data_IF_130455472041
#
_entry.id   IF_130455472041
#
_cell.length_a   1.000
_cell.length_b   1.000
_cell.length_c   1.000
_cell.angle_alpha   90.00
_cell.angle_beta   90.00
_cell.angle_gamma   90.00
#
_symmetry.space_group_name_H-M   'P 1'
#
loop_
_entity.id
_entity.type
_entity.pdbx_description
1 polymer ?
#
# COMPACT_ATOMS: atom_id res chain seq x y z
N UNK A 1 -4.48 -19.33 -42.85
CA UNK A 1 -5.41 -18.64 -41.62
C UNK A 1 -5.83 -19.23 -40.18
N UNK A 2 -5.06 -19.20 -39.01
CA UNK A 2 -5.39 -19.83 -38.11
C UNK A 2 -6.75 -18.89 -37.38
N UNK A 3 -7.91 -19.00 -37.39
CA UNK A 3 -8.65 -18.41 -36.69
C UNK A 3 -9.04 -18.77 -35.19
N UNK A 4 -8.80 -18.28 -34.27
CA UNK A 4 -8.87 -18.56 -32.67
C UNK A 4 -10.75 -18.66 -32.67
N UNK A 5 -11.33 -19.68 -32.21
CA UNK A 5 -12.54 -20.11 -31.72
C UNK A 5 -12.45 -19.07 -30.52
N UNK A 6 -13.03 -18.26 -30.16
CA UNK A 6 -13.54 -17.57 -29.10
C UNK A 6 -14.06 -18.52 -27.89
N UNK A 7 -13.27 -19.03 -26.92
CA UNK A 7 -13.59 -19.43 -25.67
C UNK A 7 -14.60 -18.43 -25.12
N UNK A 8 -15.78 -18.83 -24.94
CA UNK A 8 -16.73 -18.23 -23.59
C UNK A 8 -15.62 -18.10 -22.23
N UNK A 9 -15.69 -16.92 -22.63
CA UNK A 9 -15.44 -16.15 -20.98
C UNK A 9 -15.99 -16.96 -20.13
N UNK A 10 -15.66 -17.77 -18.75
CA UNK A 10 -16.70 -17.78 -17.48
C UNK A 10 -16.59 -16.60 -16.53
N UNK A 11 -17.83 -16.09 -16.94
CA UNK A 11 -18.58 -15.35 -16.01
C UNK A 11 -18.23 -16.08 -14.52
N UNK A 12 -17.11 -15.43 -14.16
CA UNK A 12 -17.23 -15.89 -12.71
C UNK A 12 -17.58 -14.47 -12.15
N UNK A 13 -19.34 -14.79 -11.34
CA UNK A 13 -19.56 -13.36 -10.46
C UNK A 13 -18.57 -13.72 -9.28
N UNK A 14 -17.87 -12.78 -9.13
CA UNK A 14 -17.37 -12.16 -7.87
C UNK A 14 -18.31 -11.61 -7.03
N UNK A 15 -19.06 -12.10 -6.81
CA UNK A 15 -20.17 -10.89 -5.55
C UNK A 15 -19.87 -9.85 -5.20
N UNK A 16 -19.87 -8.55 -5.70
CA UNK A 16 -19.03 -7.66 -5.18
C UNK A 16 -19.48 -7.24 -3.32
N UNK A 17 -19.05 -6.96 -2.81
CA UNK A 17 -19.37 -7.02 -1.55
C UNK A 17 -20.23 -6.10 -1.24
N UNK A 18 -21.85 -6.96 -0.08
CA UNK A 18 -22.71 -5.88 -0.58
C UNK A 18 -22.23 -4.33 0.34
N UNK A 19 -21.20 -4.30 0.64
CA UNK A 19 -20.66 -2.76 1.12
C UNK A 19 -20.40 -1.99 0.41
N UNK A 20 -19.85 -2.45 -1.40
CA UNK A 20 -19.58 -1.69 -2.32
C UNK A 20 -20.55 -1.24 -2.99
N UNK A 21 -21.23 0.75 -2.31
CA UNK A 21 -22.09 1.02 -3.23
C UNK A 21 -22.18 1.99 -4.72
N UNK A 22 -20.79 2.07 -4.68
CA UNK A 22 -20.03 3.09 -5.61
C UNK A 22 -20.42 2.35 -7.06
N UNK A 23 -21.22 3.01 -7.66
CA UNK A 23 -21.17 2.66 -9.11
C UNK A 23 -20.78 3.30 -10.24
N UNK A 24 -20.04 4.42 -9.92
CA UNK A 24 -19.44 5.28 -10.98
C UNK A 24 -17.68 5.30 -10.70
N UNK A 25 -17.01 5.13 -11.35
CA UNK A 25 -15.27 5.26 -11.77
C UNK A 25 -15.24 6.43 -12.60
N UNK A 26 -14.48 7.46 -12.07
CA UNK A 26 -14.07 8.84 -12.86
C UNK A 26 -12.43 8.48 -13.14
N UNK A 27 -12.22 8.83 -14.73
CA UNK A 27 -10.53 8.06 -15.22
C UNK A 27 -10.16 9.62 -14.81
N UNK A 28 -9.04 9.36 -14.63
CA UNK A 28 -7.66 10.78 -14.39
C UNK A 28 -6.96 10.23 -15.23
N UNK A 29 -6.18 10.78 -16.50
CA UNK A 29 -5.02 10.43 -16.91
C UNK A 29 -4.18 11.86 -16.97
N UNK A 30 -2.87 11.51 -16.40
CA UNK A 30 -1.82 12.96 -16.11
C UNK A 30 -0.95 12.58 -16.96
N UNK A 31 -0.19 13.74 -17.51
CA UNK A 31 1.11 13.67 -18.25
C UNK A 31 1.97 13.64 -17.53
N UNK A 32 3.58 13.68 -17.94
CA UNK A 32 5.04 13.76 -17.16
C UNK A 32 5.17 14.85 -17.23
N UNK A 33 5.60 15.70 -16.35
CA UNK A 33 6.11 16.94 -15.92
C UNK A 33 6.95 17.62 -16.63
N UNK A 34 6.45 18.90 -17.14
CA UNK A 34 7.14 19.43 -18.46
C UNK A 34 5.98 21.10 -18.92
N UNK A 35 6.80 21.90 -19.35
CA UNK A 35 6.38 23.22 -20.20
C UNK A 35 5.37 22.30 -20.97
N UNK A 36 4.06 23.00 -21.08
CA UNK A 36 2.62 22.72 -21.97
C UNK A 36 2.12 21.35 -21.57
N UNK A 37 2.72 20.63 -20.66
CA UNK A 37 1.60 19.33 -20.42
C UNK A 37 0.68 19.23 -19.31
N UNK A 38 -0.21 18.49 -19.54
CA UNK A 38 -1.18 18.50 -18.25
C UNK A 38 -0.44 17.61 -17.02
N UNK A 39 0.30 17.84 -16.43
CA UNK A 39 1.23 16.85 -15.53
C UNK A 39 0.02 17.13 -13.66
N UNK A 40 -0.54 18.03 -13.65
CA UNK A 40 -1.13 18.03 -12.31
C UNK A 40 -3.01 18.94 -12.38
N UNK A 41 -3.81 17.98 -11.95
CA UNK A 41 -4.90 18.23 -11.18
C UNK A 41 -5.32 18.62 -9.93
N UNK A 42 -6.00 19.53 -9.77
CA UNK A 42 -7.15 19.66 -8.30
C UNK A 42 -8.24 18.92 -8.77
N UNK A 43 -8.71 18.39 -7.94
CA UNK A 43 -9.98 17.98 -7.54
C UNK A 43 -10.70 17.85 -6.61
N UNK A 44 -11.50 18.51 -6.62
CA UNK A 44 -12.51 18.28 -4.72
C UNK A 44 -13.41 17.19 -4.90
N UNK A 45 -13.23 16.76 -3.67
CA UNK A 45 -14.16 15.81 -3.25
C UNK A 45 -15.06 15.73 -1.89
N UNK A 46 -16.12 15.27 -1.81
CA UNK A 46 -16.97 15.57 -1.01
C UNK A 46 -16.35 14.98 0.62
N UNK A 47 -15.95 15.47 1.32
CA UNK A 47 -15.90 14.81 2.54
C UNK A 47 -16.62 13.40 3.31
N UNK A 48 -16.22 12.53 3.50
CA UNK A 48 -17.44 11.35 4.55
C UNK A 48 -17.55 12.01 5.56
N UNK A 49 -16.98 13.12 6.08
CA UNK A 49 -16.75 13.61 7.93
C UNK A 49 -18.24 14.00 7.96
N UNK A 50 -19.01 14.58 6.91
CA UNK A 50 -20.22 15.43 7.21
C UNK A 50 -21.37 14.34 7.59
N UNK A 51 -21.26 13.44 7.28
CA UNK A 51 -22.11 12.18 7.36
C UNK A 51 -22.21 11.47 8.65
N UNK A 52 -21.80 12.12 9.69
CA UNK A 52 -22.24 11.78 11.22
C UNK A 52 -21.75 10.62 11.62
N UNK A 53 -20.83 9.64 11.02
CA UNK A 53 -20.47 8.71 11.22
C UNK A 53 -19.24 8.48 12.88
N UNK A 54 -19.41 8.79 13.93
CA UNK A 54 -18.23 8.81 14.90
C UNK A 54 -17.41 7.62 14.70
N UNK A 55 -17.54 6.63 14.33
CA UNK A 55 -15.88 5.77 13.36
C UNK A 55 -15.07 6.65 12.81
N UNK A 56 -15.47 7.20 11.91
CA UNK A 56 -14.92 7.56 11.01
C UNK A 56 -13.84 9.24 11.93
N UNK A 57 -14.48 9.79 12.65
CA UNK A 57 -14.09 11.04 13.40
C UNK A 57 -13.17 11.32 13.65
N UNK A 58 -12.36 10.14 14.27
CA UNK A 58 -10.72 10.22 14.56
C UNK A 58 -9.86 10.08 13.09
N UNK A 59 -9.88 9.63 12.37
CA UNK A 59 -9.23 10.07 11.13
C UNK A 59 -9.32 11.41 10.42
N UNK A 60 -10.03 12.23 11.24
CA UNK A 60 -10.15 13.34 9.83
C UNK A 60 -9.96 14.39 11.41
N UNK A 61 -9.41 13.91 12.25
CA UNK A 61 -8.67 15.06 13.66
C UNK A 61 -7.89 15.96 12.55
N UNK A 62 -7.21 17.28 13.01
CA UNK A 62 -6.57 18.03 12.56
C UNK A 62 -5.23 18.05 13.41
N UNK A 63 -3.98 17.89 13.37
CA UNK A 63 -3.22 17.58 14.44
C UNK A 63 -2.75 19.58 14.97
N UNK A 64 -1.75 20.43 15.50
CA UNK A 64 -1.93 21.79 16.17
C UNK A 64 -1.83 22.28 15.04
N UNK A 65 -0.72 21.86 14.18
CA UNK A 65 -0.64 22.46 12.56
C UNK A 65 -1.80 22.74 11.61
N UNK A 66 -2.89 22.39 11.88
CA UNK A 66 -4.03 22.33 11.18
C UNK A 66 -4.12 20.98 9.82
N UNK A 67 -2.73 20.46 10.10
CA UNK A 67 -3.03 19.60 9.07
C UNK A 67 -3.58 18.02 9.20
N UNK A 68 -3.72 17.32 8.80
CA UNK A 68 -4.78 15.79 8.54
C UNK A 68 -3.48 14.80 9.52
N UNK A 69 -3.45 14.07 9.66
CA UNK A 69 -2.92 12.78 10.06
C UNK A 69 -3.22 11.64 9.11
N UNK A 70 -2.28 10.87 8.47
CA UNK A 70 -2.13 9.64 7.94
C UNK A 70 -2.38 8.32 8.61
N UNK A 71 -3.66 7.08 8.51
CA UNK A 71 -3.60 6.44 8.89
C UNK A 71 -3.20 5.26 8.30
N UNK A 72 -2.91 4.15 8.76
CA UNK A 72 -3.44 2.63 8.21
C UNK A 72 -4.61 2.22 7.97
N UNK A 73 -4.85 1.53 6.87
CA UNK A 73 -6.01 0.85 6.57
C UNK A 73 -5.75 -0.58 6.71
N UNK A 74 -7.29 -1.03 7.90
CA UNK A 74 -7.05 -2.10 8.29
C UNK A 74 -7.27 -3.45 7.71
N UNK A 75 -7.76 -3.27 6.39
CA UNK A 75 -8.24 -4.21 5.38
C UNK A 75 -6.45 -4.75 5.00
N UNK A 76 -6.01 -3.30 4.43
CA UNK A 76 -4.37 -3.66 3.70
C UNK A 76 -3.24 -3.75 4.84
N UNK A 77 -3.46 -3.62 5.94
CA UNK A 77 -3.01 -4.31 6.80
C UNK A 77 -2.44 -6.17 7.10
N UNK A 78 -4.14 -6.14 7.01
CA UNK A 78 -4.16 -7.62 6.95
C UNK A 78 -4.12 -8.37 6.04
N UNK A 79 -4.45 -8.06 4.93
CA UNK A 79 -4.09 -8.72 3.23
C UNK A 79 -1.91 -8.54 3.24
N UNK A 80 -1.41 -7.41 3.67
CA UNK A 80 -0.28 -7.13 4.04
C UNK A 80 0.81 -8.52 4.83
N UNK A 81 -0.07 -8.60 6.05
CA UNK A 81 0.03 -9.53 6.74
C UNK A 81 0.04 -11.07 6.47
N UNK A 82 -1.20 -11.05 5.91
CA UNK A 82 -1.25 -12.46 5.31
C UNK A 82 -0.77 -13.02 4.08
N UNK A 83 -0.04 -12.20 3.62
CA UNK A 83 0.86 -12.54 2.16
C UNK A 83 2.30 -12.38 2.66
N UNK A 84 2.80 -11.96 3.74
CA UNK A 84 4.24 -11.65 4.20
C UNK A 84 5.26 -12.18 3.34
N UNK A 85 4.50 -13.90 3.49
CA UNK A 85 5.45 -14.90 3.71
C UNK A 85 5.75 -14.86 1.83
N UNK A 86 4.65 -14.99 1.17
CA UNK A 86 4.96 -14.73 -0.36
C UNK A 86 6.31 -13.76 -1.18
N UNK A 87 6.78 -12.79 -0.59
CA UNK A 87 7.62 -11.92 -0.79
C UNK A 87 8.77 -12.50 -0.87
N UNK A 88 9.23 -13.02 -2.18
CA UNK A 88 10.57 -13.32 -2.35
C UNK A 88 11.93 -12.73 -3.19
N UNK A 89 12.78 -12.23 -2.11
CA UNK A 89 13.72 -10.81 -2.21
C UNK A 89 14.95 -11.92 -2.91
N UNK A 90 15.55 -12.64 -3.89
CA UNK A 90 16.21 -12.97 -3.56
C UNK A 90 16.65 -13.52 -5.51
N UNK A 91 16.33 -12.92 -6.23
CA UNK A 91 16.38 -13.29 -7.87
C UNK A 91 15.57 -14.54 -8.46
N UNK A 92 15.54 -14.72 -7.59
CA UNK A 92 14.37 -16.51 -8.00
C UNK A 92 13.34 -16.45 -8.65
N UNK A 93 12.91 -17.08 -9.72
CA UNK A 93 11.36 -16.93 -10.24
C UNK A 93 10.50 -16.54 -9.22
N UNK A 94 9.88 -15.88 -8.89
CA UNK A 94 8.33 -16.38 -8.30
C UNK A 94 7.89 -17.42 -8.44
N UNK A 95 7.37 -18.84 -8.10
CA UNK A 95 6.59 -19.90 -8.47
C UNK A 95 5.50 -19.45 -9.08
N UNK A 96 5.44 -20.07 -10.47
CA UNK A 96 3.87 -20.10 -10.85
C UNK A 96 2.64 -19.82 -9.97
N UNK A 97 1.94 -18.58 -9.95
CA UNK A 97 1.19 -18.11 -9.30
C UNK A 97 -0.40 -19.19 -8.88
N UNK A 98 0.09 -19.91 -7.82
CA UNK A 98 -1.38 -20.31 -7.31
C UNK A 98 -1.43 -19.74 -5.83
N UNK A 99 -0.96 -18.49 -5.70
CA UNK A 99 -1.29 -18.08 -3.97
C UNK A 99 -2.52 -16.69 -4.19
N UNK A 100 -3.88 -17.48 -4.59
CA UNK A 100 -4.69 -16.36 -3.89
C UNK A 100 -4.83 -16.36 -2.69
N UNK A 101 -4.69 -15.68 -1.69
CA UNK A 101 -4.61 -15.60 -0.52
C UNK A 101 -6.03 -15.92 -0.07
N UNK A 102 -6.08 -16.89 0.14
CA UNK A 102 -7.71 -17.36 0.82
C UNK A 102 -8.33 -16.20 1.38
N UNK A 103 -9.27 -16.01 1.25
CA UNK A 103 -10.38 -14.90 2.03
C UNK A 103 -10.40 -15.24 3.50
N UNK A 104 -10.43 -16.40 3.82
CA UNK A 104 -10.40 -16.79 5.30
C UNK A 104 -9.21 -16.34 5.59
N UNK A 105 -8.13 -16.64 5.19
CA UNK A 105 -6.60 -16.28 5.54
C UNK A 105 -6.76 -14.47 6.00
N UNK A 106 -7.38 -13.94 5.17
CA UNK A 106 -7.15 -12.21 5.34
C UNK A 106 -8.31 -12.19 6.48
N UNK A 107 -9.26 -12.84 6.62
CA UNK A 107 -10.23 -12.50 7.86
C UNK A 107 -9.52 -12.42 9.26
N UNK A 108 -8.57 -13.84 9.26
CA UNK A 108 -8.27 -14.30 10.37
C UNK A 108 -7.20 -13.16 10.57
N UNK A 109 -6.38 -12.35 9.93
CA UNK A 109 -5.72 -11.50 9.85
C UNK A 109 -5.87 -10.57 10.25
N UNK A 110 -7.37 -9.94 9.68
CA UNK A 110 -7.95 -8.84 9.97
C UNK A 110 -8.85 -8.71 11.28
N UNK A 111 -9.02 -9.78 11.95
CA UNK A 111 -9.13 -10.03 13.77
C UNK A 111 -8.10 -9.68 14.03
N UNK A 112 -6.80 -10.36 14.20
CA UNK A 112 -5.66 -10.11 14.63
C UNK A 112 -4.75 -8.36 14.55
N UNK A 113 -5.23 -8.09 13.15
CA UNK A 113 -5.22 -6.15 13.18
C UNK A 113 -5.89 -5.69 14.15
N UNK A 114 -7.31 -5.85 14.26
CA UNK A 114 -7.97 -4.98 14.81
C UNK A 114 -7.62 -5.06 16.39
N UNK A 115 -7.55 -6.47 16.92
CA UNK A 115 -7.02 -6.45 18.23
C UNK A 115 -5.98 -6.43 18.51
N UNK A 116 -4.67 -6.24 17.97
CA UNK A 116 -2.99 -6.02 18.14
C UNK A 116 -2.90 -4.59 17.94
N UNK A 117 -3.47 -3.75 16.64
CA UNK A 117 -3.36 -2.77 16.10
C UNK A 117 -4.55 -1.55 16.52
N UNK A 118 -5.10 -1.78 16.06
CA UNK A 118 -6.81 -0.73 16.18
C UNK A 118 -7.07 -0.39 17.27
N UNK A 119 -7.52 -1.44 18.02
CA UNK A 119 -7.51 -1.55 19.69
C UNK A 119 -6.06 -1.15 20.87
N UNK A 120 -5.01 -0.72 20.04
CA UNK A 120 -4.07 -0.02 20.85
C UNK A 120 -3.61 1.31 19.88
N UNK A 121 -4.91 1.38 19.17
CA UNK A 121 -4.69 2.96 18.55
C UNK A 121 -3.07 2.99 17.48
N UNK A 122 -2.78 2.21 17.36
CA UNK A 122 -1.73 1.95 16.08
C UNK A 122 -1.30 2.28 14.91
N UNK A 123 -3.41 2.67 14.57
CA UNK A 123 -3.24 2.91 13.29
C UNK A 123 -2.78 4.01 12.43
N UNK A 124 -2.22 4.89 13.44
CA UNK A 124 -1.50 6.44 13.12
C UNK A 124 -0.57 6.39 12.45
N UNK A 125 0.09 6.66 11.20
CA UNK A 125 1.27 6.63 11.10
C UNK A 125 2.03 6.95 11.48
N UNK A 126 3.13 7.05 12.17
CA UNK A 126 4.15 7.05 12.86
C UNK A 126 4.94 8.53 12.26
N UNK A 127 5.35 9.73 12.46
CA UNK A 127 5.85 10.76 12.26
C UNK A 127 7.91 10.20 12.44
N UNK A 128 8.01 9.09 12.20
CA UNK A 128 9.45 8.63 12.25
C UNK A 128 10.28 8.90 10.95
N UNK A 129 10.40 9.36 10.37
CA UNK A 129 11.10 9.79 9.02
C UNK A 129 12.37 10.19 9.00
N UNK A 130 13.20 9.16 8.87
CA UNK A 130 14.52 9.68 9.12
C UNK A 130 15.26 9.22 8.02
N UNK A 131 16.58 10.02 7.44
CA UNK A 131 17.63 9.78 6.38
C UNK A 131 18.33 8.27 6.95
N UNK A 132 17.81 7.80 5.23
CA UNK A 132 18.70 6.26 5.90
C UNK A 132 19.90 5.94 4.11
N UNK A 133 20.04 7.05 3.86
CA UNK A 133 20.87 7.35 2.33
C UNK A 133 22.20 8.27 2.47
N UNK A 134 23.09 8.69 1.88
CA UNK A 134 23.88 10.01 2.05
C UNK A 134 23.01 10.99 1.35
N UNK A 135 23.31 12.45 1.16
CA UNK A 135 23.21 12.91 0.62
C UNK A 135 23.90 13.38 -0.62
N UNK A 136 22.54 13.28 -1.37
CA UNK A 136 23.27 13.64 -3.12
C UNK A 136 24.07 13.99 -3.33
N UNK A 137 25.56 14.24 -3.55
CA UNK A 137 26.51 14.71 -4.56
C UNK A 137 26.65 15.01 -5.77
N UNK A 138 26.46 16.13 -6.47
CA UNK A 138 26.35 15.86 -7.89
C UNK A 138 27.78 16.04 -8.15
N UNK A 139 29.13 16.16 -7.71
CA UNK A 139 29.95 16.40 -8.16
C UNK A 139 30.79 14.26 -7.58
N UNK A 140 29.72 13.54 -6.93
CA UNK A 140 30.39 12.12 -7.12
C UNK A 140 29.10 11.61 -7.67
N UNK A 141 29.01 11.46 -9.22
CA UNK A 141 28.61 10.79 -9.67
C UNK A 141 29.19 9.15 -9.53
N UNK A 142 28.84 8.16 -8.99
CA UNK A 142 29.50 6.87 -8.82
C UNK A 142 29.63 6.38 -10.21
N UNK A 143 30.03 4.93 -10.58
CA UNK A 143 30.20 4.42 -11.52
C UNK A 143 28.70 3.96 -12.37
N UNK A 144 28.59 4.88 -13.38
CA UNK A 144 27.09 4.60 -13.87
C UNK A 144 27.00 3.04 -14.57
N UNK A 145 27.96 2.10 -14.38
CA UNK A 145 28.04 0.62 -14.35
C UNK A 145 27.64 0.19 -13.14
N UNK A 146 27.59 0.38 -11.78
CA UNK A 146 27.37 -0.75 -10.89
C UNK A 146 25.83 0.06 -9.83
N UNK A 147 25.18 -1.18 -9.68
CA UNK A 147 23.77 -1.31 -8.74
C UNK A 147 24.32 -0.48 -7.83
N UNK A 148 22.79 0.86 -7.22
CA UNK A 148 23.10 1.46 -6.27
C UNK A 148 23.09 0.81 -5.14
N UNK A 149 23.64 1.38 -3.91
CA UNK A 149 23.47 0.61 -2.88
C UNK A 149 22.37 0.44 -2.61
N UNK A 150 22.15 -0.36 -1.68
CA UNK A 150 20.95 -0.71 -0.50
C UNK A 150 21.10 -0.01 0.47
N UNK A 151 20.31 0.50 1.02
CA UNK A 151 19.91 1.20 2.25
C UNK A 151 18.86 0.73 3.34
N UNK A 152 18.96 0.23 4.25
CA UNK A 152 17.87 -0.17 5.12
C UNK A 152 16.93 1.21 5.92
N UNK A 153 15.66 0.86 5.32
CA UNK A 153 14.86 1.84 6.16
C UNK A 153 14.13 1.80 7.45
N UNK A 154 14.45 2.05 8.12
CA UNK A 154 14.14 1.84 9.58
C UNK A 154 12.43 1.89 10.43
N UNK A 155 11.62 2.82 8.98
CA UNK A 155 10.82 2.86 9.17
C UNK A 155 9.71 1.59 8.32
N UNK A 156 10.80 0.97 7.82
CA UNK A 156 10.27 -0.45 7.07
C UNK A 156 10.31 -1.43 8.30
N UNK A 157 11.41 -1.75 8.99
CA UNK A 157 11.72 -2.29 9.94
C UNK A 157 10.40 -1.93 11.21
N UNK A 158 10.22 -0.81 10.81
CA UNK A 158 9.59 -0.52 12.53
C UNK A 158 7.73 -1.22 12.08
N UNK A 159 7.54 -0.77 11.03
CA UNK A 159 6.21 -1.55 10.25
C UNK A 159 6.37 -2.95 10.30
N UNK A 160 7.59 -3.62 9.89
CA UNK A 160 7.54 -5.27 10.03
C UNK A 160 7.52 -5.27 11.71
N UNK A 161 7.85 -4.61 12.56
CA UNK A 161 8.10 -5.31 13.62
C UNK A 161 6.42 -5.06 14.36
N UNK A 162 5.82 -4.22 13.47
CA UNK A 162 4.23 -3.67 14.31
C UNK A 162 3.65 -4.62 13.76
N UNK A 163 3.57 -4.86 12.45
CA UNK A 163 2.88 -6.40 11.78
C UNK A 163 3.28 -7.66 12.36
N UNK A 164 3.98 -7.56 12.91
CA UNK A 164 4.83 -8.79 13.46
C UNK A 164 5.62 -9.95 12.10
N UNK A 165 5.59 -9.42 10.97
CA UNK A 165 6.01 -9.73 10.06
C UNK A 165 7.69 -9.79 9.97
N UNK A 166 8.31 -10.84 9.38
CA UNK A 166 10.07 -10.61 8.23
C UNK A 166 9.76 -9.29 7.84
N UNK A 167 11.05 -8.75 8.07
CA UNK A 167 11.52 -7.24 7.06
C UNK A 167 12.64 -8.14 6.11
N UNK A 168 12.39 -8.66 4.87
CA UNK A 168 12.94 -9.35 3.71
C UNK A 168 13.90 -8.63 3.08
N UNK A 169 13.81 -7.38 3.51
CA UNK A 169 14.65 -6.08 3.30
C UNK A 169 15.91 -5.75 3.88
N UNK A 170 15.75 -6.44 5.50
CA UNK A 170 16.93 -6.13 6.34
C UNK A 170 17.78 -7.56 6.48
N UNK A 171 17.31 -8.52 5.89
CA UNK A 171 18.00 -9.68 6.03
C UNK A 171 19.71 -9.21 5.28
N UNK A 172 20.36 -8.98 6.47
CA UNK A 172 21.90 -8.64 5.84
C UNK A 172 22.72 -9.75 5.13
N UNK A 173 23.20 -9.74 3.57
CA UNK A 173 23.94 -10.71 2.78
C UNK A 173 25.17 -10.21 3.28
#
# INVERSE_FOLDING_TARGET
MFQAVPTPKSQRPTSLSPHITNDTTKFLALDKPGHGREFLELAEVESCFDKGNDVTNEYFQKTSEGKFALYYDEEWLAITRSSADALIIQGRPAPPVQQTVKARTVEKNLRWVKGNISAKGLLKTPENFQRHAPVYNPAGQGKLDEQPLEFPNSQTGSFCRMLEIPNKFSEVM
#
